data_IF_230414107278
#
_entry.id   IF_230414107278
#
_cell.length_a   1.000
_cell.length_b   1.000
_cell.length_c   1.000
_cell.angle_alpha   90.00
_cell.angle_beta   90.00
_cell.angle_gamma   90.00
#
_symmetry.space_group_name_H-M   'P 1'
#
loop_
_entity.id
_entity.type
_entity.pdbx_description
1 polymer ?
#
# COMPACT_ATOMS: atom_id res chain seq x y z
N UNK A 1 -3.49 16.96 55.98
CA UNK A 1 -5.21 16.98 55.64
C UNK A 1 -5.01 16.38 54.10
N UNK A 2 -5.28 14.78 54.55
CA UNK A 2 -5.87 13.88 53.79
C UNK A 2 -6.53 14.73 52.74
N UNK A 3 -6.89 14.62 51.16
CA UNK A 3 -7.79 14.21 50.26
C UNK A 3 -7.53 13.15 49.47
N UNK A 4 -8.52 12.37 49.76
CA UNK A 4 -8.23 10.65 49.01
C UNK A 4 -9.00 11.31 47.64
N UNK A 5 -8.39 11.01 46.42
CA UNK A 5 -9.29 11.35 45.13
C UNK A 5 -9.43 9.36 44.68
N UNK A 6 -10.47 9.44 44.31
CA UNK A 6 -10.73 8.42 44.46
C UNK A 6 -10.56 7.85 42.93
N UNK A 7 -10.52 6.53 42.78
CA UNK A 7 -9.95 5.92 41.23
C UNK A 7 -10.93 5.58 40.55
N UNK A 8 -10.92 6.60 39.33
CA UNK A 8 -11.45 6.56 38.10
C UNK A 8 -10.34 6.00 37.05
N UNK A 9 -11.00 4.85 36.34
CA UNK A 9 -9.94 4.47 35.38
C UNK A 9 -9.68 5.64 34.37
N UNK A 10 -8.95 5.83 34.17
CA UNK A 10 -8.04 6.35 32.72
C UNK A 10 -6.41 6.45 32.70
N UNK A 11 -6.42 5.34 32.43
CA UNK A 11 -4.51 4.81 32.53
C UNK A 11 -4.57 5.24 30.77
N UNK A 12 -4.99 5.89 30.02
CA UNK A 12 -5.05 6.16 28.46
C UNK A 12 -4.74 7.51 28.19
N UNK A 13 -5.15 8.32 29.05
CA UNK A 13 -4.64 9.99 29.06
C UNK A 13 -3.15 10.06 29.48
N UNK A 14 -2.91 9.73 30.84
CA UNK A 14 -1.47 10.04 30.82
C UNK A 14 -0.38 9.29 30.16
N UNK A 15 -0.56 8.34 29.15
CA UNK A 15 0.07 8.09 27.79
C UNK A 15 1.06 9.03 26.99
N UNK A 16 -0.55 9.76 26.15
CA UNK A 16 -0.73 10.81 25.19
C UNK A 16 0.29 11.79 25.93
N UNK A 17 0.65 12.59 27.73
CA UNK A 17 0.97 13.33 27.86
C UNK A 17 2.70 12.88 28.28
N UNK A 18 2.97 11.40 28.13
CA UNK A 18 4.73 10.58 28.27
C UNK A 18 4.37 10.98 26.90
N UNK A 19 3.98 11.01 25.87
CA UNK A 19 4.64 10.48 24.33
C UNK A 19 4.91 12.01 23.85
N UNK A 20 4.44 13.30 24.61
CA UNK A 20 4.85 14.50 24.32
C UNK A 20 6.11 14.90 25.44
N UNK A 21 6.43 14.37 25.96
CA UNK A 21 7.48 14.85 27.29
C UNK A 21 8.51 13.94 26.15
N UNK A 22 8.76 13.07 25.98
CA UNK A 22 9.66 12.23 24.78
C UNK A 22 10.11 12.81 23.66
N UNK A 23 9.24 13.54 23.16
CA UNK A 23 9.22 14.67 21.82
C UNK A 23 10.35 15.58 21.99
N UNK A 24 10.18 16.06 23.31
CA UNK A 24 10.64 17.87 23.53
C UNK A 24 12.00 17.27 24.11
N UNK A 25 12.71 15.88 24.53
CA UNK A 25 13.73 16.07 24.83
C UNK A 25 14.95 15.27 24.22
N UNK A 26 14.28 15.42 22.73
CA UNK A 26 15.80 15.25 21.71
C UNK A 26 15.74 16.39 21.04
N UNK A 27 16.13 17.76 21.01
CA UNK A 27 16.43 18.99 20.79
C UNK A 27 17.20 19.88 21.51
N UNK A 28 18.75 19.03 22.19
CA UNK A 28 19.23 20.37 22.90
C UNK A 28 19.50 21.48 21.60
N UNK A 29 19.10 22.11 21.39
CA UNK A 29 19.58 24.01 21.09
C UNK A 29 18.28 23.88 20.23
N UNK A 30 17.25 24.42 20.60
CA UNK A 30 16.59 25.90 20.20
C UNK A 30 16.74 27.28 20.48
N UNK A 31 18.09 27.70 19.76
CA UNK A 31 17.41 28.95 19.44
C UNK A 31 16.80 29.50 19.21
N UNK A 32 16.24 30.64 19.74
CA UNK A 32 14.95 31.77 18.94
C UNK A 32 15.56 32.42 17.97
N UNK A 33 16.46 32.07 17.00
CA UNK A 33 16.47 32.97 16.04
C UNK A 33 15.06 33.29 15.11
N UNK A 34 14.50 34.58 15.89
CA UNK A 34 13.52 35.29 15.70
C UNK A 34 14.26 35.80 14.31
N UNK A 35 14.12 35.23 12.84
CA UNK A 35 13.54 36.28 11.90
C UNK A 35 12.72 36.64 12.51
N UNK A 36 12.82 38.02 11.48
CA UNK A 36 11.50 39.01 11.41
C UNK A 36 10.30 38.71 10.76
N UNK A 37 9.67 38.02 11.60
CA UNK A 37 8.21 37.73 11.03
C UNK A 37 7.01 39.28 10.72
N UNK A 38 6.89 39.23 9.04
CA UNK A 38 6.43 40.37 8.80
C UNK A 38 4.62 39.87 8.73
N UNK A 39 4.16 39.74 9.31
CA UNK A 39 2.34 39.58 9.73
C UNK A 39 1.81 40.67 8.88
N UNK A 40 1.28 40.39 7.98
CA UNK A 40 0.21 41.88 7.55
C UNK A 40 -1.30 41.70 7.75
N UNK A 41 -1.77 42.91 7.77
CA UNK A 41 -2.82 42.10 7.68
C UNK A 41 -3.61 42.72 9.24
N UNK A 42 -4.84 42.20 9.68
CA UNK A 42 -5.48 41.75 10.95
C UNK A 42 -5.33 40.52 11.51
N UNK A 43 -5.10 40.58 12.94
CA UNK A 43 -5.01 39.53 13.50
C UNK A 43 -6.51 38.93 14.16
N UNK A 44 -6.49 38.34 14.70
CA UNK A 44 -7.82 37.51 15.13
C UNK A 44 -8.43 37.99 16.28
N UNK A 45 -9.93 38.84 16.60
CA UNK A 45 -10.49 39.88 17.32
C UNK A 45 -10.80 38.81 18.85
N UNK A 46 -10.29 39.16 19.81
CA UNK A 46 -10.45 38.21 21.02
C UNK A 46 -11.76 38.20 21.26
N UNK A 47 -12.53 38.56 20.64
CA UNK A 47 -14.26 37.76 20.84
C UNK A 47 -14.84 38.48 19.11
N UNK A 48 -15.40 37.45 18.39
CA UNK A 48 -16.18 37.57 17.21
C UNK A 48 -15.47 36.49 16.40
N UNK A 49 -16.19 36.81 14.85
CA UNK A 49 -15.68 36.46 13.94
C UNK A 49 -14.60 37.32 13.54
N UNK A 50 -13.54 36.08 12.92
CA UNK A 50 -12.16 37.10 11.92
C UNK A 50 -12.62 36.98 10.74
N UNK A 51 -12.82 38.41 10.56
CA UNK A 51 -13.49 38.33 8.77
C UNK A 51 -12.26 38.91 7.96
N UNK A 52 -11.86 38.08 6.88
CA UNK A 52 -10.83 38.78 6.07
C UNK A 52 -11.55 39.18 4.59
N UNK A 53 -11.57 40.03 4.23
CA UNK A 53 -11.56 40.12 2.84
C UNK A 53 -10.76 40.77 2.28
N UNK A 54 -9.55 41.45 2.33
CA UNK A 54 -8.15 41.72 2.16
C UNK A 54 -7.04 40.72 1.99
N UNK A 55 -5.99 40.76 0.86
CA UNK A 55 -5.02 40.06 1.48
C UNK A 55 -4.11 39.80 2.91
N UNK A 56 -4.01 38.92 3.87
CA UNK A 56 -3.72 38.79 4.76
C UNK A 56 -2.86 37.73 5.13
N UNK A 57 -1.54 37.82 5.77
CA UNK A 57 -0.39 36.90 5.59
C UNK A 57 -0.14 36.78 7.55
N UNK A 58 -0.48 36.03 7.57
CA UNK A 58 0.52 35.43 9.34
C UNK A 58 1.45 34.47 9.52
N UNK A 59 2.38 34.42 9.53
CA UNK A 59 3.59 33.47 9.96
C UNK A 59 4.43 33.98 10.73
N UNK A 60 4.37 32.91 11.61
CA UNK A 60 5.65 32.34 12.93
C UNK A 60 5.06 32.50 14.30
N UNK A 61 3.49 32.84 13.89
CA UNK A 61 2.65 33.01 15.07
C UNK A 61 1.62 32.22 16.27
N UNK A 62 1.65 32.42 17.13
CA UNK A 62 0.94 31.37 18.04
C UNK A 62 -0.61 31.86 18.02
N UNK A 63 -1.48 31.15 17.41
CA UNK A 63 -3.00 31.59 17.47
C UNK A 63 -3.88 31.14 18.17
N UNK A 64 -4.48 31.50 19.08
CA UNK A 64 -5.29 31.02 19.80
C UNK A 64 -7.00 31.27 19.18
N UNK A 65 -7.39 30.49 18.58
CA UNK A 65 -8.65 31.06 18.02
C UNK A 65 -10.10 30.47 18.78
N UNK A 66 -10.87 31.07 19.32
CA UNK A 66 -11.95 31.38 19.81
C UNK A 66 -13.39 31.62 19.41
N UNK A 67 -13.19 31.27 18.08
CA UNK A 67 -14.24 31.81 16.78
C UNK A 67 -13.94 31.62 15.51
N UNK A 68 -14.70 31.76 14.84
CA UNK A 68 -14.79 31.20 13.43
C UNK A 68 -13.71 32.05 12.88
N UNK A 69 -13.22 31.44 11.43
CA UNK A 69 -12.46 32.89 10.53
C UNK A 69 -13.48 32.72 9.17
N UNK A 70 -14.00 33.85 8.58
CA UNK A 70 -14.42 33.60 7.33
C UNK A 70 -13.37 34.52 6.73
N UNK A 71 -13.11 33.74 5.13
CA UNK A 71 -12.39 34.51 3.96
C UNK A 71 -13.26 34.73 3.38
N UNK A 72 -13.52 36.05 2.45
CA UNK A 72 -15.02 36.00 1.33
C UNK A 72 -14.44 37.48 0.57
N UNK A 73 -15.67 37.50 0.10
CA UNK A 73 -15.18 39.06 -0.65
C UNK A 73 -13.70 38.95 -1.45
N UNK A 74 -13.49 37.87 -2.23
CA UNK A 74 -12.10 37.61 -3.23
C UNK A 74 -11.52 37.75 -1.82
N UNK A 75 -11.26 38.16 -0.69
CA UNK A 75 -10.11 38.08 0.46
C UNK A 75 -9.29 36.53 0.21
N UNK A 76 -7.82 36.58 0.84
CA UNK A 76 -7.07 36.16 0.67
C UNK A 76 -6.51 35.72 2.23
N UNK A 77 -6.14 34.56 2.77
CA UNK A 77 -5.29 34.62 3.79
C UNK A 77 -4.23 33.29 4.01
N UNK A 78 -2.96 33.84 3.79
CA UNK A 78 -2.07 32.91 4.01
C UNK A 78 -1.40 32.31 5.39
N UNK A 79 -1.46 31.15 6.30
CA UNK A 79 -1.10 30.95 7.27
C UNK A 79 0.43 30.20 6.90
N UNK A 80 1.55 30.99 7.85
CA UNK A 80 3.04 29.72 7.43
C UNK A 80 3.25 29.66 8.42
N UNK A 81 4.01 28.37 8.99
CA UNK A 81 4.77 28.14 10.59
C UNK A 81 4.06 28.26 11.40
N UNK A 82 2.89 28.60 11.72
CA UNK A 82 1.93 29.01 12.40
C UNK A 82 1.90 28.09 13.79
N UNK A 83 1.15 27.81 14.35
CA UNK A 83 0.36 27.10 15.63
C UNK A 83 -0.24 27.57 16.40
N UNK A 84 -1.62 26.75 15.41
CA UNK A 84 -2.91 27.36 15.93
C UNK A 84 -3.55 26.46 17.11
N UNK A 85 -4.43 26.64 17.86
CA UNK A 85 -5.23 26.16 19.04
C UNK A 85 -6.66 26.57 18.47
N UNK A 86 -7.37 25.67 18.32
CA UNK A 86 -8.56 25.67 18.49
C UNK A 86 -9.17 25.76 20.12
N UNK A 87 -9.51 26.58 20.84
CA UNK A 87 -10.47 26.45 21.81
C UNK A 87 -11.92 26.77 21.89
N UNK A 88 -12.90 26.01 22.52
CA UNK A 88 -14.68 25.92 22.61
C UNK A 88 -14.95 25.68 23.46
N UNK A 89 -16.02 26.61 24.26
CA UNK A 89 -16.91 25.99 25.04
C UNK A 89 -18.45 25.67 24.79
N UNK A 90 -19.27 25.99 23.25
CA UNK A 90 -19.98 25.62 22.66
C UNK A 90 -20.52 24.68 21.27
N UNK A 91 -21.43 24.50 20.86
CA UNK A 91 -21.40 23.32 19.90
C UNK A 91 -22.20 24.68 18.67
N UNK A 92 -21.14 23.88 17.44
CA UNK A 92 -21.12 25.30 16.75
C UNK A 92 -20.48 24.95 15.63
N UNK A 93 -20.61 25.17 14.11
CA UNK A 93 -19.68 24.79 12.83
C UNK A 93 -18.87 26.04 13.00
N UNK A 94 -17.63 25.42 13.89
CA UNK A 94 -16.89 26.62 13.57
C UNK A 94 -15.36 26.02 12.69
N UNK A 95 -14.02 27.12 12.73
CA UNK A 95 -13.37 26.60 11.37
C UNK A 95 -12.67 27.44 10.47
N UNK A 96 -12.04 27.40 9.93
CA UNK A 96 -11.21 28.31 9.05
C UNK A 96 -12.59 27.86 7.31
N UNK A 97 -12.96 29.13 6.93
CA UNK A 97 -13.95 28.77 6.08
C UNK A 97 -13.67 29.99 4.93
N UNK A 98 -13.54 29.53 3.89
CA UNK A 98 -13.15 30.24 2.64
C UNK A 98 -14.22 30.45 1.76
N UNK A 99 -14.68 31.60 1.13
CA UNK A 99 -16.33 31.32 0.39
C UNK A 99 -16.15 32.35 -0.57
N UNK A 100 -17.09 32.65 -1.56
CA UNK A 100 -16.99 34.16 -2.60
C UNK A 100 -15.76 34.09 -3.09
N UNK A 101 -15.20 33.24 -3.95
CA UNK A 101 -13.86 33.22 -4.79
C UNK A 101 -12.57 33.61 -4.29
N UNK A 102 -13.22 33.10 -2.79
CA UNK A 102 -11.44 33.62 -1.56
C UNK A 102 -10.37 32.59 -1.81
N UNK A 103 -9.35 33.38 -1.25
CA UNK A 103 -8.28 31.86 -1.02
C UNK A 103 -7.42 31.48 -0.19
N UNK A 104 -7.58 30.39 0.61
CA UNK A 104 -6.92 30.13 1.56
C UNK A 104 -5.49 29.41 1.57
N UNK A 105 -4.03 29.54 1.98
CA UNK A 105 -3.16 28.81 1.57
C UNK A 105 -2.53 28.75 3.07
N UNK A 106 -2.18 27.51 3.41
CA UNK A 106 -1.56 27.10 4.98
C UNK A 106 -0.55 25.96 4.47
N UNK A 107 0.75 26.72 4.94
CA UNK A 107 1.93 25.76 5.08
C UNK A 107 2.65 25.83 6.42
N UNK A 108 3.26 24.64 6.63
CA UNK A 108 3.81 23.80 7.55
C UNK A 108 3.01 24.51 9.03
N UNK A 109 1.78 24.35 8.93
CA UNK A 109 1.02 24.85 10.02
C UNK A 109 0.51 23.48 11.13
N UNK A 110 0.78 24.11 12.35
CA UNK A 110 -0.20 22.97 13.70
C UNK A 110 -1.44 23.53 13.69
N UNK A 111 -2.22 22.65 13.61
CA UNK A 111 -3.66 23.38 14.00
C UNK A 111 -4.24 22.05 14.86
N UNK A 112 -4.63 22.06 15.96
CA UNK A 112 -5.16 21.45 16.85
C UNK A 112 -6.42 21.69 17.86
N UNK A 113 -7.17 20.86 17.99
CA UNK A 113 -8.14 21.33 19.23
C UNK A 113 -8.15 20.53 20.10
N UNK A 114 -8.59 21.47 21.47
CA UNK A 114 -8.59 20.32 22.71
C UNK A 114 -9.90 20.19 23.68
N UNK A 115 -11.18 20.46 23.02
CA UNK A 115 -12.54 20.30 23.36
C UNK A 115 -13.16 19.10 22.43
N UNK A 116 -14.13 19.04 22.71
CA UNK A 116 -14.57 17.46 21.30
C UNK A 116 -15.33 18.06 21.27
N UNK A 117 -15.10 19.76 20.48
CA UNK A 117 -16.21 20.75 19.60
C UNK A 117 -15.71 20.21 18.19
N UNK A 118 -16.42 20.16 17.47
CA UNK A 118 -16.46 19.92 15.96
C UNK A 118 -15.66 21.26 15.27
N UNK A 119 -14.05 21.19 14.98
CA UNK A 119 -14.05 22.23 13.63
C UNK A 119 -13.60 21.65 12.38
N UNK A 120 -13.64 22.52 11.52
CA UNK A 120 -13.17 21.93 10.29
C UNK A 120 -12.45 23.04 9.28
N UNK A 121 -12.15 22.96 8.34
CA UNK A 121 -11.39 23.99 6.77
C UNK A 121 -12.27 23.37 6.39
N UNK A 122 -13.19 24.65 5.56
CA UNK A 122 -14.33 24.66 4.61
C UNK A 122 -14.22 25.68 3.50
N UNK A 123 -14.59 24.95 2.52
CA UNK A 123 -14.06 25.72 1.22
C UNK A 123 -15.45 25.71 0.38
N UNK A 124 -15.63 26.29 -0.42
CA UNK A 124 -17.21 26.54 -0.79
C UNK A 124 -17.04 27.93 -1.91
N UNK A 125 -18.29 28.08 -2.56
CA UNK A 125 -18.53 29.13 -3.26
C UNK A 125 -17.76 29.38 -4.34
N UNK A 126 -17.00 28.63 -4.78
CA UNK A 126 -15.43 28.53 -5.86
C UNK A 126 -14.50 29.28 -5.31
N UNK A 127 -14.53 28.92 -3.83
CA UNK A 127 -13.20 29.27 -2.88
C UNK A 127 -12.02 28.40 -3.30
N UNK A 128 -11.10 28.45 -3.52
CA UNK A 128 -9.92 27.52 -3.60
C UNK A 128 -8.83 27.72 -2.15
N UNK A 129 -8.18 26.15 -1.65
CA UNK A 129 -7.60 25.69 -0.64
C UNK A 129 -6.29 25.47 -1.29
N UNK A 130 -5.26 26.12 -0.88
CA UNK A 130 -3.88 25.20 -1.20
C UNK A 130 -3.31 24.57 0.62
N UNK A 131 -3.36 23.60 0.80
CA UNK A 131 -3.28 22.85 2.04
C UNK A 131 -1.35 22.06 2.25
N UNK A 132 -0.76 22.38 2.68
CA UNK A 132 0.63 21.36 2.47
C UNK A 132 1.44 21.67 3.78
N UNK A 133 2.27 20.85 4.03
CA UNK A 133 3.26 20.20 4.90
C UNK A 133 2.45 20.25 6.07
N UNK A 134 1.35 20.28 6.36
CA UNK A 134 0.78 20.88 7.69
C UNK A 134 0.22 19.40 8.48
N UNK A 135 0.51 20.13 9.71
CA UNK A 135 -0.33 18.86 10.96
C UNK A 135 -1.19 19.23 11.52
N UNK A 136 -2.44 18.69 11.37
CA UNK A 136 -3.77 18.80 11.81
C UNK A 136 -4.62 17.43 12.34
N UNK A 137 -4.71 18.19 13.90
CA UNK A 137 -5.06 17.25 14.59
C UNK A 137 -6.75 17.61 15.31
N UNK A 138 -7.19 16.00 14.97
CA UNK A 138 -8.76 16.26 15.34
C UNK A 138 -8.71 16.37 16.54
N UNK A 139 -10.30 16.15 17.83
CA UNK A 139 -10.81 15.89 19.04
C UNK A 139 -11.73 14.34 18.54
N UNK A 140 -11.08 14.08 19.69
CA UNK A 140 -11.35 12.59 19.50
C UNK A 140 -13.00 12.04 20.08
N UNK A 141 -13.58 13.11 19.90
CA UNK A 141 -15.21 11.96 20.33
C UNK A 141 -16.11 11.90 19.40
N UNK A 142 -16.37 10.49 19.00
CA UNK A 142 -17.11 9.87 18.26
C UNK A 142 -18.54 10.53 17.83
N UNK A 143 -18.66 11.72 18.79
CA UNK A 143 -20.14 11.92 19.41
C UNK A 143 -21.13 12.95 18.12
N UNK A 144 -19.96 14.07 17.81
CA UNK A 144 -20.47 15.50 17.18
C UNK A 144 -19.14 15.46 16.08
N UNK A 145 -18.26 14.91 15.40
CA UNK A 145 -17.25 15.66 15.18
C UNK A 145 -18.20 15.54 13.29
N UNK A 146 -17.35 16.37 12.63
CA UNK A 146 -17.45 16.81 11.21
C UNK A 146 -16.52 16.31 10.47
N UNK A 147 -16.64 16.18 9.30
CA UNK A 147 -15.07 15.84 8.32
C UNK A 147 -14.41 17.14 8.54
N UNK A 148 -12.89 16.99 8.57
CA UNK A 148 -11.64 17.68 9.20
C UNK A 148 -11.64 19.15 7.85
N UNK A 149 -11.43 18.18 6.78
CA UNK A 149 -11.42 19.09 5.49
C UNK A 149 -12.88 19.04 4.53
N UNK A 150 -13.36 19.62 4.00
CA UNK A 150 -14.04 20.28 3.55
C UNK A 150 -14.75 21.18 2.44
N UNK A 151 -14.31 20.17 1.24
CA UNK A 151 -14.40 20.67 -0.02
C UNK A 151 -15.41 20.16 -0.89
N UNK A 152 -16.51 21.96 -0.95
CA UNK A 152 -17.34 21.86 -1.50
C UNK A 152 -17.41 22.53 -2.62
N UNK A 153 -15.98 22.52 -3.66
CA UNK A 153 -15.53 23.45 -4.51
C UNK A 153 -13.98 22.48 -5.00
N UNK A 154 -13.79 23.00 -6.39
CA UNK A 154 -12.88 22.42 -7.59
C UNK A 154 -11.87 23.13 -7.73
N UNK A 155 -10.55 22.41 -7.93
CA UNK A 155 -9.39 23.07 -8.05
C UNK A 155 -8.78 23.18 -6.44
N UNK A 156 -8.94 22.36 -5.46
CA UNK A 156 -8.41 22.40 -4.61
C UNK A 156 -6.87 21.08 -4.45
N UNK A 157 -6.39 21.46 -3.51
CA UNK A 157 -4.77 21.32 -3.24
C UNK A 157 -4.51 20.91 -2.01
N UNK A 158 -4.46 19.55 -1.48
CA UNK A 158 -4.08 19.33 -0.07
C UNK A 158 -2.60 17.74 -0.13
N UNK A 159 -1.59 18.38 0.49
CA UNK A 159 -0.67 17.73 0.09
C UNK A 159 0.53 17.54 1.04
N UNK A 160 0.83 16.82 1.29
CA UNK A 160 2.19 16.32 2.62
C UNK A 160 1.63 17.14 3.96
N UNK A 161 0.77 16.52 4.50
CA UNK A 161 -0.07 16.74 5.50
C UNK A 161 0.12 15.52 6.29
N UNK A 162 0.08 15.83 7.71
CA UNK A 162 -0.29 15.07 9.09
C UNK A 162 -1.92 14.93 9.26
N UNK A 163 -2.81 14.04 9.15
CA UNK A 163 -3.97 14.59 9.46
C UNK A 163 -4.33 13.00 10.44
N UNK A 164 -4.50 13.53 11.90
CA UNK A 164 -4.78 12.26 12.75
C UNK A 164 -6.31 12.53 13.62
N UNK A 165 -6.41 11.47 14.47
CA UNK A 165 -7.41 11.71 15.43
C UNK A 165 -8.93 12.64 15.03
N UNK A 166 -9.18 12.15 13.69
CA UNK A 166 -10.55 12.89 13.31
C UNK A 166 -11.71 12.20 12.96
N UNK A 167 -12.53 12.75 12.75
CA UNK A 167 -13.91 11.95 12.52
C UNK A 167 -13.67 11.04 10.86
N UNK A 168 -13.45 12.11 9.77
CA UNK A 168 -13.18 11.91 8.86
C UNK A 168 -12.23 13.08 8.65
N UNK A 169 -10.94 12.43 7.30
CA UNK A 169 -10.25 13.61 7.44
C UNK A 169 -10.49 14.23 6.27
N UNK A 170 -11.02 14.45 4.57
CA UNK A 170 -10.91 14.82 4.13
C UNK A 170 -12.43 14.39 3.06
N UNK A 171 -13.52 15.81 2.86
CA UNK A 171 -14.49 15.15 2.29
C UNK A 171 -14.47 16.03 1.14
N UNK A 172 -14.55 15.37 0.31
CA UNK A 172 -14.81 16.13 -1.38
C UNK A 172 -16.45 15.77 -1.91
N UNK A 173 -16.73 16.84 -1.70
CA UNK A 173 -18.38 17.02 -2.64
C UNK A 173 -18.72 17.91 -3.52
N UNK A 174 -18.91 17.25 -4.79
CA UNK A 174 -19.53 17.76 -5.88
C UNK A 174 -18.29 18.57 -6.65
N UNK A 175 -17.37 18.75 -6.14
CA UNK A 175 -15.95 19.40 -6.49
C UNK A 175 -15.37 18.85 -7.70
N UNK A 176 -14.48 19.27 -8.51
CA UNK A 176 -14.05 18.47 -9.38
C UNK A 176 -12.13 18.70 -9.47
N UNK A 177 -11.50 18.20 -9.87
CA UNK A 177 -9.85 18.60 -10.31
C UNK A 177 -9.25 18.68 -8.64
N UNK A 178 -9.74 18.32 -7.72
CA UNK A 178 -9.34 17.97 -6.45
C UNK A 178 -8.01 17.06 -6.35
N UNK A 179 -6.78 17.76 -5.90
CA UNK A 179 -5.72 16.97 -5.91
C UNK A 179 -4.94 16.71 -4.17
N UNK A 180 -5.55 15.57 -3.85
CA UNK A 180 -5.34 14.85 -2.80
C UNK A 180 -3.83 13.87 -1.93
N UNK A 181 -2.58 14.62 -2.38
CA UNK A 181 -1.11 13.69 -2.19
C UNK A 181 -0.32 13.81 -1.51
N UNK A 182 0.55 12.61 -0.94
CA UNK A 182 1.49 12.33 0.03
C UNK A 182 0.85 13.03 1.43
N UNK A 183 -0.42 12.61 1.67
CA UNK A 183 -0.78 13.22 2.54
C UNK A 183 -0.59 11.68 3.67
N UNK A 184 -0.45 11.51 5.04
CA UNK A 184 -0.41 10.70 6.11
C UNK A 184 -1.57 11.08 6.90
N UNK A 185 -2.58 10.22 7.03
CA UNK A 185 -4.03 10.10 7.42
C UNK A 185 -4.13 9.25 8.60
N UNK A 186 -4.55 9.10 9.68
CA UNK A 186 -4.29 8.04 10.79
C UNK A 186 -5.41 8.11 11.66
N UNK A 187 -5.93 6.99 12.16
CA UNK A 187 -6.78 7.32 13.43
C UNK A 187 -7.91 7.66 13.23
N UNK A 188 -8.68 7.68 12.33
CA UNK A 188 -9.88 8.27 11.88
C UNK A 188 -11.20 7.43 12.04
N UNK A 189 -11.80 7.75 12.60
CA UNK A 189 -13.45 7.06 13.01
C UNK A 189 -14.34 6.50 12.12
N UNK A 190 -14.49 7.29 10.82
CA UNK A 190 -14.92 7.03 9.75
C UNK A 190 -14.19 7.66 8.30
N UNK A 191 -14.62 7.20 7.13
CA UNK A 191 -14.18 7.49 5.96
C UNK A 191 -12.77 8.68 6.37
N UNK A 192 -11.39 8.03 5.78
CA UNK A 192 -10.68 9.10 5.79
C UNK A 192 -10.13 9.98 4.23
N UNK A 193 -10.61 9.19 3.83
CA UNK A 193 -10.69 10.38 2.32
C UNK A 193 -12.57 9.65 1.42
N UNK A 194 -13.99 10.81 1.54
CA UNK A 194 -14.84 10.62 0.73
C UNK A 194 -14.82 11.35 -0.45
N UNK A 195 -14.98 11.02 -1.53
CA UNK A 195 -15.45 11.65 -2.94
C UNK A 195 -16.62 11.42 -2.75
N UNK A 196 -17.37 12.04 -2.29
CA UNK A 196 -19.33 12.38 -3.32
C UNK A 196 -19.71 13.11 -4.17
N UNK A 197 -20.23 12.59 -4.91
CA UNK A 197 -20.67 12.68 -6.45
C UNK A 197 -19.58 13.93 -6.88
N UNK A 198 -18.43 13.98 -7.03
CA UNK A 198 -17.49 14.57 -7.02
C UNK A 198 -16.45 13.56 -8.54
N UNK A 199 -15.84 14.64 -9.06
CA UNK A 199 -15.26 13.88 -10.43
C UNK A 199 -13.79 14.52 -10.81
N UNK A 200 -12.94 13.92 -11.26
CA UNK A 200 -11.94 14.08 -12.04
C UNK A 200 -11.16 14.72 -11.05
N UNK A 201 -11.03 13.87 -9.81
CA UNK A 201 -10.07 14.17 -8.38
C UNK A 201 -9.42 13.08 -8.82
N UNK A 202 -8.02 13.63 -7.86
CA UNK A 202 -6.92 12.67 -7.62
C UNK A 202 -6.82 12.34 -6.67
N UNK A 203 -6.58 10.98 -6.20
CA UNK A 203 -5.98 10.88 -4.59
C UNK A 203 -4.45 9.86 -4.66
N UNK A 204 -3.34 10.48 -4.62
CA UNK A 204 -2.45 9.41 -4.96
C UNK A 204 -1.42 9.88 -3.26
N UNK A 205 -0.20 8.54 -3.48
CA UNK A 205 0.53 8.66 -2.71
C UNK A 205 0.03 8.62 -1.15
N UNK A 206 -0.70 8.50 -0.85
CA UNK A 206 -0.91 8.89 0.58
C UNK A 206 -1.07 7.38 1.46
N UNK A 207 -0.64 7.77 2.65
CA UNK A 207 -0.69 6.72 3.68
C UNK A 207 -1.57 6.65 4.64
N UNK A 208 -2.56 5.49 4.62
CA UNK A 208 -3.67 5.63 5.41
C UNK A 208 -3.71 4.46 6.67
N UNK A 209 -4.04 4.66 7.68
CA UNK A 209 -3.83 3.59 8.63
C UNK A 209 -4.54 3.84 9.84
N UNK A 210 -4.88 2.40 10.36
CA UNK A 210 -5.83 2.58 11.63
C UNK A 210 -7.39 3.27 11.53
N UNK A 211 -8.10 2.88 10.52
CA UNK A 211 -9.48 3.41 10.16
C UNK A 211 -10.68 2.58 11.25
N UNK A 212 -11.45 3.50 11.61
CA UNK A 212 -12.67 2.31 12.37
C UNK A 212 -13.67 2.18 11.15
N UNK A 213 -13.36 3.02 10.15
CA UNK A 213 -14.38 2.38 8.83
C UNK A 213 -13.83 2.00 7.81
N UNK A 214 -14.20 2.46 6.37
CA UNK A 214 -13.25 2.00 5.35
C UNK A 214 -12.50 3.20 5.01
N UNK A 215 -11.25 2.96 4.13
CA UNK A 215 -10.18 4.31 3.92
C UNK A 215 -10.80 5.48 2.87
N UNK A 216 -10.99 4.89 1.79
CA UNK A 216 -11.46 5.63 0.57
C UNK A 216 -12.38 5.42 0.14
N UNK A 217 -13.46 6.08 -0.17
CA UNK A 217 -14.73 5.78 -0.67
C UNK A 217 -14.77 6.97 -1.79
N UNK A 218 -15.44 6.25 -2.93
CA UNK A 218 -15.33 6.91 -4.20
C UNK A 218 -17.34 6.85 -4.52
N UNK A 219 -18.00 7.70 -4.53
CA UNK A 219 -19.43 7.43 -4.97
C UNK A 219 -19.43 7.66 -6.72
N UNK A 220 -18.26 9.13 -6.76
CA UNK A 220 -18.30 10.02 -8.09
C UNK A 220 -17.88 9.30 -9.47
N UNK A 221 -17.76 9.54 -10.09
CA UNK A 221 -16.80 9.45 -11.49
C UNK A 221 -15.26 9.74 -12.03
N UNK A 222 -15.12 9.30 -13.21
CA UNK A 222 -13.42 9.52 -13.53
C UNK A 222 -12.40 10.13 -12.55
N UNK A 223 -12.76 9.71 -11.45
CA UNK A 223 -11.49 9.78 -10.41
C UNK A 223 -10.62 8.65 -10.41
N UNK A 224 -9.37 9.39 -10.26
CA UNK A 224 -7.90 8.54 -10.20
C UNK A 224 -7.97 8.26 -8.86
N UNK A 225 -7.40 6.94 -8.23
CA UNK A 225 -7.06 6.41 -6.95
C UNK A 225 -5.75 5.76 -7.27
N UNK A 226 -4.82 6.22 -7.15
CA UNK A 226 -3.49 5.64 -7.49
C UNK A 226 -2.13 5.30 -6.81
N UNK A 227 -1.52 4.51 -6.14
CA UNK A 227 -0.38 4.45 -5.85
C UNK A 227 -0.48 5.25 -4.19
N UNK A 228 -1.58 4.94 -3.49
CA UNK A 228 -2.10 5.00 -1.98
C UNK A 228 -1.97 3.71 -1.31
N UNK A 229 -0.90 3.48 0.07
CA UNK A 229 -1.02 2.62 1.04
C UNK A 229 -1.89 2.71 1.93
N UNK A 230 -2.97 1.40 2.25
CA UNK A 230 -3.84 1.44 2.85
C UNK A 230 -3.52 0.25 3.99
N UNK A 231 -3.53 0.52 5.09
CA UNK A 231 -4.12 -0.46 6.16
C UNK A 231 -4.43 -0.41 7.38
N UNK A 232 -4.99 -1.82 7.69
CA UNK A 232 -5.69 -1.53 9.49
C UNK A 232 -7.17 -0.78 9.10
N UNK A 233 -7.86 -1.56 8.74
CA UNK A 233 -9.58 -0.91 7.82
C UNK A 233 -10.01 -1.55 8.49
N UNK A 234 -11.55 -1.16 9.20
CA UNK A 234 -12.28 -2.03 9.82
C UNK A 234 -13.34 -2.33 8.95
N UNK A 235 -13.64 -1.92 7.79
CA UNK A 235 -14.37 -1.96 7.04
C UNK A 235 -13.48 -2.63 5.70
N UNK A 236 -13.77 -2.01 4.35
CA UNK A 236 -13.29 -2.09 3.34
C UNK A 236 -11.90 -0.96 3.17
N UNK A 237 -10.86 -1.45 2.11
CA UNK A 237 -9.69 -0.44 2.01
C UNK A 237 -10.20 0.89 1.34
N UNK A 238 -10.61 0.40 0.26
CA UNK A 238 -11.36 1.30 -0.89
C UNK A 238 -12.65 0.53 -1.43
N UNK A 239 -13.53 1.29 -1.32
CA UNK A 239 -15.25 1.26 -1.93
C UNK A 239 -15.09 2.18 -3.34
N UNK A 240 -15.71 1.80 -4.33
CA UNK A 240 -15.78 2.36 -5.34
C UNK A 240 -16.93 2.33 -5.61
N UNK A 241 -17.77 3.13 -5.57
CA UNK A 241 -19.52 3.18 -5.98
C UNK A 241 -20.05 3.46 -7.72
N UNK A 242 -18.69 4.65 -8.03
CA UNK A 242 -19.14 5.22 -9.16
C UNK A 242 -18.30 4.91 -10.04
N UNK A 243 -18.83 5.55 -11.37
CA UNK A 243 -18.34 4.73 -13.07
C UNK A 243 -16.28 5.49 -13.20
N UNK A 244 -16.60 5.03 -14.15
CA UNK A 244 -15.29 5.28 -15.34
C UNK A 244 -14.00 5.86 -14.15
N UNK A 245 -14.09 5.02 -13.28
CA UNK A 245 -13.05 5.65 -12.31
C UNK A 245 -11.67 4.64 -12.75
N UNK A 246 -10.51 5.07 -12.11
CA UNK A 246 -8.86 4.38 -12.35
C UNK A 246 -8.88 4.21 -11.02
N UNK A 247 -8.72 2.93 -10.77
CA UNK A 247 -7.60 2.41 -9.51
C UNK A 247 -6.77 1.26 -9.45
N UNK A 248 -5.44 2.05 -9.42
CA UNK A 248 -4.08 1.63 -9.82
C UNK A 248 -2.96 1.60 -8.79
N UNK A 249 -2.47 0.35 -8.78
CA UNK A 249 -1.01 0.54 -7.75
C UNK A 249 -1.38 0.99 -6.50
N UNK A 250 -2.18 0.65 -5.84
CA UNK A 250 -2.59 1.07 -4.44
C UNK A 250 -2.13 -0.50 -3.75
N UNK A 251 -1.32 0.19 -2.40
CA UNK A 251 -1.35 -0.97 -1.55
C UNK A 251 -2.13 -1.01 -0.74
N UNK A 252 -2.93 -2.33 -0.92
CA UNK A 252 -4.34 -2.53 0.49
C UNK A 252 -4.24 -3.69 0.99
N UNK A 253 -4.07 -3.64 2.83
CA UNK A 253 -3.87 -4.78 3.89
C UNK A 253 -4.38 -4.81 4.89
N UNK A 254 -4.80 -6.01 5.42
CA UNK A 254 -5.19 -6.02 6.65
C UNK A 254 -6.40 -4.99 6.75
N UNK A 255 -7.52 -5.30 5.96
CA UNK A 255 -9.12 -4.48 6.07
C UNK A 255 -9.33 -6.08 6.77
N UNK A 256 -10.42 -5.73 7.52
CA UNK A 256 -11.14 -6.67 8.48
C UNK A 256 -12.70 -7.07 7.46
N UNK A 257 -12.29 -6.25 6.13
CA UNK A 257 -13.27 -7.08 5.32
C UNK A 257 -12.61 -7.00 3.71
N UNK A 258 -13.06 -6.77 2.83
CA UNK A 258 -12.43 -6.83 1.57
C UNK A 258 -11.55 -5.77 1.01
N UNK A 259 -10.39 -6.33 0.61
CA UNK A 259 -9.20 -4.75 0.38
C UNK A 259 -9.87 -3.69 -0.58
N UNK A 260 -10.66 -4.52 -2.06
CA UNK A 260 -11.03 -3.42 -2.43
C UNK A 260 -12.77 -3.80 -3.26
N UNK A 261 -13.85 -3.30 -2.96
CA UNK A 261 -14.90 -3.41 -3.24
C UNK A 261 -15.44 -1.96 -4.15
N UNK A 262 -15.81 -2.88 -5.61
CA UNK A 262 -16.37 -1.79 -6.95
C UNK A 262 -18.00 -2.16 -7.18
N UNK A 263 -18.89 -1.26 -6.64
CA UNK A 263 -20.16 -1.69 -7.00
C UNK A 263 -20.32 -0.71 -8.26
N UNK A 264 -19.44 0.43 -8.92
CA UNK A 264 -19.92 1.07 -10.36
C UNK A 264 -19.18 0.29 -11.18
N UNK A 265 -19.11 0.85 -12.84
CA UNK A 265 -19.25 -0.04 -14.02
C UNK A 265 -18.02 0.71 -14.80
N UNK A 266 -17.44 0.02 -15.42
CA UNK A 266 -16.47 0.74 -16.42
C UNK A 266 -14.87 1.14 -15.69
N UNK A 267 -14.71 0.61 -14.43
CA UNK A 267 -13.36 0.88 -13.77
C UNK A 267 -12.40 0.17 -14.69
N UNK A 268 -11.34 0.75 -14.01
CA UNK A 268 -10.13 0.20 -14.51
C UNK A 268 -9.38 -0.44 -12.85
N UNK A 269 -9.18 -1.53 -13.05
CA UNK A 269 -8.46 -2.04 -11.74
C UNK A 269 -7.27 -2.84 -11.73
N UNK A 270 -6.15 -2.38 -11.78
CA UNK A 270 -5.05 -2.91 -12.18
C UNK A 270 -3.77 -2.66 -11.54
N UNK A 271 -3.11 -3.18 -11.33
CA UNK A 271 -1.38 -3.47 -10.63
C UNK A 271 -1.47 -3.17 -9.01
N UNK A 272 -2.95 -3.33 -8.41
CA UNK A 272 -2.99 -3.00 -7.20
C UNK A 272 -2.41 -4.30 -5.97
N UNK A 273 -1.94 -3.73 -5.24
CA UNK A 273 -1.57 -5.62 -3.99
C UNK A 273 -2.48 -5.22 -3.21
N UNK A 274 -3.26 -6.25 -3.05
CA UNK A 274 -4.36 -6.72 -2.01
C UNK A 274 -3.99 -7.73 -1.28
N UNK A 275 -3.36 -7.71 0.27
CA UNK A 275 -3.16 -8.96 1.00
C UNK A 275 -3.27 -8.68 2.23
N UNK A 276 -3.68 -10.13 2.92
CA UNK A 276 -3.96 -10.37 4.18
C UNK A 276 -5.33 -9.70 4.57
N UNK A 277 -6.18 -9.60 3.40
CA UNK A 277 -7.76 -8.89 3.71
C UNK A 277 -8.57 -10.14 4.25
N UNK A 278 -9.56 -9.81 5.74
CA UNK A 278 -9.78 -10.89 6.10
C UNK A 278 -11.08 -11.62 5.29
N UNK A 279 -11.46 -10.97 4.28
CA UNK A 279 -12.22 -11.53 3.50
C UNK A 279 -11.60 -10.86 1.90
N UNK A 280 -12.24 -11.33 0.79
CA UNK A 280 -11.63 -11.39 -0.65
C UNK A 280 -10.58 -10.08 -0.65
N UNK A 281 -9.45 -9.93 -1.54
CA UNK A 281 -8.84 -8.94 -1.71
C UNK A 281 -9.68 -8.05 -2.67
N UNK A 282 -10.54 -8.40 -4.04
CA UNK A 282 -11.37 -7.61 -4.87
C UNK A 282 -12.74 -8.35 -4.11
N UNK A 283 -13.65 -7.50 -4.35
CA UNK A 283 -15.38 -7.68 -4.22
C UNK A 283 -15.81 -7.02 -5.39
N UNK A 284 -16.64 -7.56 -6.10
CA UNK A 284 -17.26 -6.73 -7.35
C UNK A 284 -18.44 -6.87 -7.01
N UNK A 285 -19.64 -6.06 -6.64
CA UNK A 285 -20.67 -5.50 -6.30
C UNK A 285 -22.16 -6.26 -7.47
N UNK A 286 -23.03 -6.91 -7.52
CA UNK A 286 -24.42 -7.36 -8.06
C UNK A 286 -24.67 -5.98 -9.30
N UNK A 287 -24.36 -4.60 -8.88
CA UNK A 287 -24.64 -3.46 -9.57
C UNK A 287 -23.32 -3.32 -10.59
N UNK A 288 -22.36 -3.68 -10.68
CA UNK A 288 -21.01 -3.57 -11.10
C UNK A 288 -20.78 -4.39 -12.56
N UNK A 289 -20.90 -3.91 -13.25
CA UNK A 289 -20.43 -3.87 -14.71
C UNK A 289 -19.50 -3.62 -15.75
N UNK A 290 -18.89 -4.33 -16.61
CA UNK A 290 -17.60 -4.10 -17.93
C UNK A 290 -16.39 -3.48 -16.98
N UNK A 291 -16.23 -3.79 -15.86
CA UNK A 291 -14.72 -3.37 -14.97
C UNK A 291 -13.68 -4.22 -15.55
N UNK A 292 -12.69 -3.45 -15.86
CA UNK A 292 -11.53 -4.42 -16.20
C UNK A 292 -10.41 -4.29 -15.12
N UNK A 293 -9.77 -5.59 -14.88
CA UNK A 293 -9.26 -6.56 -13.89
C UNK A 293 -8.04 -7.19 -14.36
N UNK A 294 -6.73 -6.88 -14.57
CA UNK A 294 -5.66 -7.17 -14.51
C UNK A 294 -4.20 -6.48 -13.87
N UNK A 295 -3.41 -7.59 -13.54
CA UNK A 295 -2.19 -7.15 -13.40
C UNK A 295 -1.96 -6.86 -12.04
N UNK A 296 -3.38 -7.27 -11.16
CA UNK A 296 -3.30 -6.98 -9.46
C UNK A 296 -2.86 -8.26 -9.00
N UNK A 297 -2.49 -7.78 -7.71
CA UNK A 297 -1.30 -9.18 -6.78
C UNK A 297 -2.49 -9.54 -5.79
N UNK A 298 -3.17 -10.59 -5.41
CA UNK A 298 -3.92 -11.27 -4.51
C UNK A 298 -3.19 -12.19 -3.87
N UNK A 299 -2.68 -11.60 -2.66
CA UNK A 299 -2.00 -12.76 -1.92
C UNK A 299 -2.71 -12.69 -0.26
N UNK A 300 -2.59 -14.06 0.16
CA UNK A 300 -3.45 -14.59 1.16
C UNK A 300 -4.56 -13.80 1.81
N UNK A 301 -5.44 -13.64 0.76
CA UNK A 301 -6.80 -12.92 1.06
C UNK A 301 -8.18 -14.18 1.45
N UNK A 302 -8.78 -13.41 2.23
CA UNK A 302 -9.89 -14.70 2.03
C UNK A 302 -9.70 -16.04 3.14
N UNK A 303 -8.55 -16.10 3.97
CA UNK A 303 -8.37 -17.25 4.33
C UNK A 303 -9.31 -18.13 5.32
N UNK A 304 -9.82 -19.00 5.09
CA UNK A 304 -10.76 -19.44 5.97
C UNK A 304 -11.98 -19.82 5.32
N UNK A 305 -12.58 -19.57 4.37
CA UNK A 305 -13.84 -19.44 4.09
C UNK A 305 -14.43 -19.92 2.76
N UNK A 306 -13.19 -20.14 1.17
CA UNK A 306 -13.90 -19.79 -0.39
C UNK A 306 -12.37 -20.33 -1.10
N UNK A 307 -13.12 -20.67 -2.38
CA UNK A 307 -12.01 -21.55 -3.24
C UNK A 307 -11.11 -20.15 -3.74
N UNK A 308 -11.57 -18.81 -3.44
CA UNK A 308 -11.43 -17.79 -4.36
C UNK A 308 -10.48 -16.63 -3.44
N UNK A 309 -9.45 -15.59 -3.95
CA UNK A 309 -9.38 -14.51 -3.60
C UNK A 309 -9.52 -13.40 -3.68
N UNK A 310 -10.72 -13.42 -4.93
CA UNK A 310 -11.59 -12.42 -5.54
C UNK A 310 -12.72 -12.98 -5.51
N UNK A 311 -14.08 -12.30 -5.62
CA UNK A 311 -15.21 -12.57 -5.86
C UNK A 311 -16.24 -11.50 -6.68
N UNK A 312 -17.03 -12.12 -7.80
CA UNK A 312 -17.50 -10.88 -8.30
C UNK A 312 -19.21 -11.58 -8.37
N UNK A 313 -20.22 -10.89 -8.33
CA UNK A 313 -21.18 -10.35 -8.53
C UNK A 313 -21.86 -10.08 -9.74
N UNK A 314 -20.98 -9.16 -10.37
CA UNK A 314 -21.18 -8.33 -11.50
C UNK A 314 -21.58 -9.19 -12.74
N UNK A 315 -21.45 -7.90 -13.02
CA UNK A 315 -21.84 -8.89 -15.10
C UNK A 315 -21.02 -8.49 -15.85
N UNK A 316 -20.00 -8.81 -16.84
CA UNK A 316 -19.12 -8.79 -18.20
C UNK A 316 -17.94 -8.17 -17.30
N UNK A 317 -17.57 -8.12 -16.30
CA UNK A 317 -15.95 -8.05 -15.95
C UNK A 317 -15.23 -8.78 -16.32
N UNK A 318 -13.92 -8.21 -17.14
CA UNK A 318 -12.99 -8.99 -17.31
C UNK A 318 -12.04 -8.93 -16.69
N UNK A 319 -11.49 -10.30 -16.20
CA UNK A 319 -10.06 -10.40 -15.47
C UNK A 319 -9.12 -10.41 -15.83
N UNK A 320 -8.97 -10.02 -17.01
CA UNK A 320 -7.64 -10.10 -17.97
C UNK A 320 -7.02 -8.93 -18.21
N UNK A 321 -6.25 -8.60 -18.87
CA UNK A 321 -5.56 -7.24 -20.04
C UNK A 321 -5.52 -8.37 -21.54
N UNK A 322 -7.07 -8.10 -22.49
CA UNK A 322 -7.20 -8.76 -23.57
C UNK A 322 -5.93 -8.03 -24.51
N UNK A 323 -5.12 -7.11 -24.57
CA UNK A 323 -4.55 -6.69 -25.64
C UNK A 323 -2.98 -7.88 -25.29
N UNK A 324 -2.88 -8.03 -24.14
CA UNK A 324 -1.64 -8.47 -24.24
C UNK A 324 -2.08 -10.41 -23.29
N UNK A 325 -3.27 -10.41 -22.94
CA UNK A 325 -3.60 -11.64 -22.73
C UNK A 325 -2.78 -12.25 -21.29
N UNK A 326 -2.90 -10.42 -20.08
CA UNK A 326 -1.79 -10.37 -18.68
C UNK A 326 -3.25 -10.83 -17.39
N UNK A 327 -3.26 -11.61 -16.82
CA UNK A 327 -4.30 -11.90 -15.82
C UNK A 327 -3.51 -11.47 -14.44
N UNK A 328 -4.10 -11.57 -13.64
CA UNK A 328 -3.86 -11.28 -11.94
C UNK A 328 -2.59 -12.57 -11.35
N UNK A 329 -2.32 -12.10 -10.67
CA UNK A 329 -1.52 -13.37 -10.02
C UNK A 329 -1.87 -13.64 -8.53
N UNK A 330 -1.93 -14.59 -7.92
CA UNK A 330 -3.00 -15.20 -6.97
C UNK A 330 -1.81 -16.15 -6.43
N UNK A 331 -1.64 -15.71 -5.02
CA UNK A 331 -0.74 -16.64 -3.98
C UNK A 331 -1.20 -18.07 -3.88
N UNK A 332 -2.48 -18.77 -4.82
CA UNK A 332 -2.88 -19.96 -4.16
C UNK A 332 -3.44 -20.47 -5.72
N UNK A 333 -3.03 -20.22 -6.49
CA UNK A 333 -3.60 -20.53 -7.84
C UNK A 333 -2.34 -21.62 -7.83
N UNK A 334 -2.87 -23.00 -8.33
CA UNK A 334 -1.72 -24.43 -8.78
C UNK A 334 -1.13 -23.94 -9.98
N UNK A 335 -1.58 -22.86 -11.05
CA UNK A 335 -1.15 -22.75 -12.03
C UNK A 335 -1.92 -23.31 -13.16
N UNK A 336 -3.60 -24.05 -12.57
CA UNK A 336 -4.43 -24.07 -13.52
C UNK A 336 -5.09 -23.10 -14.64
N UNK A 337 -4.87 -23.43 -15.58
CA UNK A 337 -6.29 -22.03 -16.07
C UNK A 337 -7.11 -22.58 -16.48
N UNK A 338 -8.61 -22.08 -16.12
CA UNK A 338 -8.64 -20.40 -16.25
C UNK A 338 -8.70 -21.13 -13.89
N UNK A 339 -8.23 -19.76 -13.35
CA UNK A 339 -8.56 -19.58 -12.49
C UNK A 339 -9.63 -19.08 -11.83
N UNK A 340 -10.24 -19.47 -11.17
CA UNK A 340 -12.52 -19.65 -10.81
C UNK A 340 -12.19 -18.51 -9.57
N UNK A 341 -13.23 -17.20 -9.88
CA UNK A 341 -13.58 -16.59 -8.99
C UNK A 341 -14.91 -16.53 -8.81
N UNK A 342 -15.17 -16.33 -6.91
CA UNK A 342 -16.10 -16.84 -6.58
C UNK A 342 -17.62 -15.88 -7.08
N UNK A 343 -18.72 -16.31 -6.84
CA UNK A 343 -20.11 -15.92 -7.06
C UNK A 343 -20.54 -15.94 -8.24
N UNK A 344 -21.67 -15.33 -8.18
CA UNK A 344 -22.67 -15.89 -9.27
C UNK A 344 -22.73 -15.52 -10.64
N UNK A 345 -21.30 -14.29 -11.08
CA UNK A 345 -20.88 -14.20 -12.21
C UNK A 345 -20.38 -15.47 -12.96
N UNK A 346 -20.02 -16.25 -12.28
CA UNK A 346 -19.01 -17.50 -12.61
C UNK A 346 -17.72 -16.96 -13.54
N UNK A 347 -17.47 -15.83 -12.66
CA UNK A 347 -16.10 -15.10 -13.61
C UNK A 347 -14.72 -16.39 -13.52
N UNK A 348 -14.15 -15.69 -14.04
CA UNK A 348 -12.55 -16.76 -14.45
C UNK A 348 -11.25 -15.61 -14.78
N UNK A 349 -10.44 -15.68 -14.13
CA UNK A 349 -9.21 -15.04 -14.61
C UNK A 349 -8.59 -16.38 -15.51
N UNK A 350 -8.50 -16.11 -17.07
CA UNK A 350 -7.77 -17.19 -18.14
C UNK A 350 -6.40 -17.33 -18.45
N UNK A 351 -5.67 -16.09 -17.33
CA UNK A 351 -4.15 -15.76 -18.05
C UNK A 351 -3.49 -15.56 -16.29
N UNK A 352 -3.84 -16.46 -15.26
CA UNK A 352 -3.42 -16.45 -13.55
C UNK A 352 -1.78 -16.47 -13.65
N UNK A 353 -1.25 -15.72 -13.04
CA UNK A 353 0.08 -15.66 -12.40
C UNK A 353 0.65 -16.73 -11.38
N UNK A 354 0.78 -17.23 -11.12
CA UNK A 354 1.29 -18.29 -9.86
C UNK A 354 2.86 -17.28 -9.38
N UNK A 355 2.90 -17.88 -8.14
CA UNK A 355 4.11 -17.74 -7.69
C UNK A 355 5.25 -18.88 -7.56
N UNK A 356 6.10 -18.19 -7.74
CA UNK A 356 7.24 -19.48 -7.79
C UNK A 356 8.48 -18.45 -7.23
N UNK A 357 9.32 -18.67 -5.48
CA UNK A 357 9.71 -17.76 -5.27
C UNK A 357 10.99 -17.97 -4.95
N UNK A 358 11.24 -18.86 -4.99
CA UNK A 358 13.13 -19.60 -5.32
C UNK A 358 13.26 -20.35 -6.76
N UNK A 359 12.64 -19.62 -7.84
CA UNK A 359 12.47 -19.49 -9.17
C UNK A 359 13.26 -20.92 -9.48
N UNK A 360 12.88 -22.51 -9.10
CA UNK A 360 12.82 -23.59 -9.60
C UNK A 360 11.70 -23.85 -10.54
N UNK A 361 11.19 -23.46 -10.80
CA UNK A 361 9.46 -23.77 -11.73
C UNK A 361 8.59 -24.64 -10.87
N UNK A 362 8.89 -24.69 -9.87
CA UNK A 362 7.90 -25.15 -8.75
C UNK A 362 6.98 -24.28 -8.76
N UNK A 363 5.43 -24.27 -8.66
CA UNK A 363 5.00 -23.05 -8.02
C UNK A 363 4.59 -23.32 -6.38
N UNK A 364 4.55 -21.80 -5.44
CA UNK A 364 4.84 -21.79 -3.76
C UNK A 364 3.22 -22.75 -3.45
N UNK A 365 2.47 -23.11 -4.37
CA UNK A 365 1.14 -23.66 -3.73
C UNK A 365 1.41 -25.10 -4.09
N UNK A 366 1.89 -25.61 -4.84
CA UNK A 366 2.23 -26.77 -5.82
C UNK A 366 3.35 -27.51 -4.41
N UNK A 367 4.09 -26.88 -4.01
CA UNK A 367 5.51 -26.73 -2.75
C UNK A 367 4.68 -27.31 -1.50
N UNK A 368 3.84 -26.01 -0.76
CA UNK A 368 3.36 -26.38 -0.03
C UNK A 368 2.14 -26.89 0.42
N UNK A 369 1.29 -27.49 -0.67
CA UNK A 369 -0.41 -28.24 -1.00
C UNK A 369 -0.06 -29.40 -1.20
N UNK A 370 0.88 -29.39 -2.48
CA UNK A 370 1.18 -30.93 -2.61
C UNK A 370 1.84 -31.91 -2.41
N UNK A 371 3.70 -31.41 -2.88
CA UNK A 371 4.32 -32.00 -2.59
C UNK A 371 5.47 -31.85 -1.06
N UNK A 372 4.86 -31.07 -0.06
CA UNK A 372 5.65 -30.49 1.17
C UNK A 372 6.89 -30.13 0.97
N UNK A 373 7.46 -29.53 0.13
CA UNK A 373 8.90 -28.76 -0.30
C UNK A 373 8.75 -26.96 0.15
N UNK A 374 10.00 -26.88 0.63
CA UNK A 374 9.40 -25.41 1.05
C UNK A 374 9.96 -24.41 0.16
N UNK A 375 8.74 -23.48 -0.03
CA UNK A 375 8.92 -22.33 -1.17
C UNK A 375 9.86 -21.14 -1.32
N UNK A 376 10.82 -21.66 -0.27
CA UNK A 376 12.16 -20.69 -0.70
C UNK A 376 13.55 -21.36 -0.89
N UNK A 377 12.98 -22.49 -0.92
CA UNK A 377 14.84 -23.51 -1.31
C UNK A 377 14.57 -24.07 -2.48
N UNK A 378 14.96 -24.27 -3.65
CA UNK A 378 14.64 -24.60 -4.61
C UNK A 378 15.02 -26.13 -4.51
N UNK A 379 15.63 -26.68 -3.62
CA UNK A 379 16.06 -27.80 -3.68
C UNK A 379 16.02 -28.05 -1.86
N UNK A 380 14.66 -29.07 -1.72
CA UNK A 380 14.25 -29.54 -0.56
C UNK A 380 14.97 -30.55 0.22
N UNK A 381 15.55 -31.51 -0.20
CA UNK A 381 16.16 -32.52 0.18
C UNK A 381 17.76 -32.68 0.26
N UNK A 382 18.42 -31.03 -0.03
CA UNK A 382 19.59 -30.55 -0.54
C UNK A 382 20.68 -31.62 -1.42
N UNK A 383 19.91 -32.31 -1.94
CA UNK A 383 20.95 -33.80 -3.04
C UNK A 383 21.95 -32.66 -4.09
N UNK A 384 21.10 -31.12 -4.30
CA UNK A 384 21.33 -30.15 -5.96
C UNK A 384 20.70 -30.77 -6.77
N UNK A 385 19.83 -31.10 -7.15
CA UNK A 385 18.50 -31.31 -8.17
C UNK A 385 17.14 -30.24 -7.63
N UNK A 386 16.85 -29.74 -8.58
CA UNK A 386 15.36 -28.49 -8.01
C UNK A 386 14.25 -29.20 -7.67
N UNK A 387 13.40 -28.79 -7.38
CA UNK A 387 12.03 -29.29 -6.66
C UNK A 387 11.57 -29.26 -7.88
N UNK A 388 11.40 -28.54 -8.63
CA UNK A 388 10.43 -28.20 -9.89
C UNK A 388 10.90 -28.86 -11.19
N UNK A 389 12.17 -29.59 -10.84
CA UNK A 389 12.88 -30.26 -12.20
C UNK A 389 12.30 -32.20 -11.30
N UNK A 390 12.84 -32.14 -10.10
CA UNK A 390 12.42 -33.43 -9.93
C UNK A 390 10.76 -33.84 -10.49
N UNK A 391 9.95 -32.57 -9.84
CA UNK A 391 8.50 -33.06 -9.64
C UNK A 391 8.25 -33.26 -11.86
N UNK A 392 8.78 -32.44 -12.30
CA UNK A 392 8.92 -32.38 -13.92
C UNK A 392 9.25 -33.89 -14.40
N UNK A 393 10.32 -34.36 -14.09
CA UNK A 393 10.07 -35.48 -14.23
C UNK A 393 9.81 -36.90 -14.00
N UNK A 394 9.06 -36.39 -12.78
CA UNK A 394 8.10 -37.38 -11.75
C UNK A 394 9.45 -38.07 -10.94
N UNK A 395 10.51 -37.51 -10.38
CA UNK A 395 10.83 -37.89 -9.07
C UNK A 395 10.17 -37.28 -7.63
N UNK A 396 10.08 -38.04 -6.55
CA UNK A 396 9.64 -37.17 -5.30
C UNK A 396 10.84 -36.23 -4.80
N UNK A 397 10.95 -35.09 -4.72
CA UNK A 397 11.14 -33.81 -4.41
C UNK A 397 11.89 -33.90 -2.90
N UNK A 398 11.72 -34.65 -2.15
CA UNK A 398 11.93 -35.24 -0.94
C UNK A 398 12.40 -36.36 -0.31
N UNK A 399 13.11 -36.63 -1.76
CA UNK A 399 13.85 -38.27 -1.92
C UNK A 399 15.21 -37.68 -2.39
N UNK A 400 16.52 -37.54 -1.77
CA UNK A 400 17.57 -37.48 -2.05
C UNK A 400 18.30 -38.73 -3.28
N UNK A 401 17.99 -38.46 -4.96
CA UNK A 401 18.07 -39.17 -5.61
C UNK A 401 19.23 -38.76 -6.70
N UNK A 402 19.65 -37.84 -6.64
CA UNK A 402 20.82 -36.98 -7.57
C UNK A 402 21.91 -37.97 -8.07
N UNK A 403 22.34 -38.87 -7.53
CA UNK A 403 23.16 -40.21 -7.76
C UNK A 403 22.52 -40.97 -8.51
N UNK A 404 21.19 -41.26 -9.08
CA UNK A 404 20.73 -42.52 -8.98
C UNK A 404 21.07 -42.47 -10.80
N UNK A 405 20.60 -43.21 -11.82
CA UNK A 405 20.78 -43.63 -12.79
C UNK A 405 19.12 -44.20 -13.09
N UNK A 406 18.06 -43.09 -13.47
CA UNK A 406 16.68 -44.05 -13.78
C UNK A 406 16.20 -44.31 -14.87
N UNK A 407 17.45 -44.08 -16.14
CA UNK A 407 17.01 -45.14 -17.58
C UNK A 407 18.17 -45.99 -17.62
N UNK A 408 19.22 -46.45 -16.57
CA UNK A 408 20.13 -46.95 -16.84
C UNK A 408 21.49 -46.91 -18.01
N UNK A 409 21.36 -45.68 -18.42
CA UNK A 409 22.04 -45.25 -19.71
C UNK A 409 23.91 -44.81 -19.21
N UNK A 410 24.13 -44.44 -17.81
CA UNK A 410 25.09 -44.33 -17.29
C UNK A 410 25.84 -43.15 -16.89
N UNK A 411 25.05 -41.90 -16.56
CA UNK A 411 24.84 -40.69 -16.14
C UNK A 411 23.97 -41.01 -15.00
N UNK A 412 24.09 -39.77 -14.11
CA UNK A 412 23.17 -39.90 -12.90
C UNK A 412 22.24 -38.46 -13.33
N UNK A 413 20.90 -38.68 -12.43
CA UNK A 413 19.81 -37.59 -12.74
C UNK A 413 20.51 -36.18 -12.51
N UNK A 414 22.00 -36.03 -11.62
CA UNK A 414 22.25 -35.03 -11.60
C UNK A 414 23.34 -34.38 -12.72
N UNK A 415 23.63 -35.38 -13.35
CA UNK A 415 24.50 -34.90 -14.41
C UNK A 415 23.48 -34.58 -15.69
N UNK A 416 22.45 -35.20 -16.08
CA UNK A 416 21.54 -35.19 -16.75
C UNK A 416 20.99 -33.57 -16.55
N UNK A 417 20.74 -33.36 -15.19
CA UNK A 417 20.66 -32.14 -15.02
C UNK A 417 21.27 -30.74 -15.60
N UNK A 418 22.74 -30.82 -15.24
CA UNK A 418 23.49 -29.93 -15.99
C UNK A 418 23.55 -29.88 -17.36
N UNK A 419 23.59 -31.61 -17.84
CA UNK A 419 23.39 -31.94 -19.56
C UNK A 419 22.43 -31.16 -20.60
N UNK A 420 21.58 -30.90 -19.58
CA UNK A 420 19.88 -30.47 -19.76
C UNK A 420 19.45 -31.83 -20.76
N UNK A 421 19.53 -32.68 -20.29
CA UNK A 421 19.09 -34.52 -20.78
C UNK A 421 17.69 -34.96 -20.36
N UNK A 422 17.16 -35.64 -20.71
CA UNK A 422 16.08 -36.20 -20.38
C UNK A 422 16.21 -37.69 -19.15
N UNK A 423 16.15 -37.61 -17.98
CA UNK A 423 16.61 -38.58 -16.96
C UNK A 423 15.83 -39.80 -16.98
N UNK A 424 14.75 -40.03 -17.99
CA UNK A 424 14.00 -41.30 -18.27
C UNK A 424 14.13 -42.04 -19.97
N UNK A 425 15.44 -41.55 -20.08
CA UNK A 425 15.30 -41.66 -21.63
C UNK A 425 16.92 -41.74 -22.42
N UNK A 426 17.30 -43.12 -22.08
CA UNK A 426 18.44 -43.47 -22.72
C UNK A 426 19.38 -42.76 -23.68
N UNK A 427 20.43 -42.06 -23.22
CA UNK A 427 21.14 -41.05 -24.41
C UNK A 427 21.85 -42.02 -25.02
N UNK A 428 21.86 -41.34 -26.25
CA UNK A 428 22.84 -42.63 -27.53
C UNK A 428 24.20 -41.84 -27.07
N UNK A 429 24.91 -42.69 -26.47
CA UNK A 429 26.31 -42.72 -26.15
C UNK A 429 26.71 -41.07 -26.43
N UNK A 430 27.27 -40.79 -25.87
CA UNK A 430 28.41 -40.01 -25.52
C UNK A 430 29.51 -40.26 -25.22
N UNK A 431 30.03 -41.44 -25.63
CA UNK A 431 31.20 -41.93 -25.59
C UNK A 431 32.56 -40.65 -26.10
N UNK A 432 32.61 -39.74 -25.16
CA UNK A 432 33.56 -38.29 -25.44
C UNK A 432 34.66 -38.89 -24.09
N UNK A 433 35.68 -39.83 -24.82
CA UNK A 433 36.88 -40.60 -23.99
C UNK A 433 37.62 -39.33 -22.91
N UNK A 434 37.54 -39.66 -22.27
CA UNK A 434 38.89 -38.62 -21.10
C UNK A 434 40.16 -38.99 -22.21
N UNK A 435 40.48 -38.01 -23.12
CA UNK A 435 41.78 -37.53 -23.09
C UNK A 435 41.78 -35.82 -23.32
N UNK A 436 42.36 -35.20 -21.82
CA UNK A 436 42.85 -34.12 -22.04
C UNK A 436 43.22 -33.61 -20.83
N UNK A 437 43.90 -33.98 -19.53
CA UNK A 437 44.43 -33.17 -18.48
C UNK A 437 45.92 -32.70 -19.06
N UNK A 438 46.59 -31.77 -19.20
CA UNK A 438 47.74 -31.07 -19.18
C UNK A 438 48.96 -31.36 -17.77
N UNK A 439 48.80 -32.10 -17.20
CA UNK A 439 49.64 -32.72 -16.63
C UNK A 439 50.62 -34.14 -16.32
N UNK A 440 51.66 -33.89 -17.55
CA UNK A 440 53.20 -34.33 -17.39
C UNK A 440 53.89 -33.64 -18.51
N UNK A 441 54.29 -32.30 -17.93
CA UNK A 441 55.83 -32.13 -18.76
C UNK A 441 56.85 -32.73 -17.73
N UNK A 442 57.36 -33.95 -17.98
CA UNK A 442 58.58 -34.20 -17.01
C UNK A 442 59.31 -35.45 -18.06
N UNK A 443 59.95 -34.62 -18.44
CA UNK A 443 61.57 -34.94 -19.35
C UNK A 443 61.87 -36.14 -20.00
N UNK A 444 61.41 -36.30 -21.41
CA UNK A 444 61.70 -36.97 -22.64
C UNK A 444 63.49 -36.69 -22.76
N UNK A 445 64.38 -36.36 -21.39
CA UNK A 445 65.56 -35.75 -22.03
C UNK A 445 66.44 -36.13 -20.80
N UNK A 446 66.47 -37.66 -20.86
CA UNK A 446 67.43 -38.54 -19.91
C UNK A 446 67.26 -40.04 -19.91
N UNK A 447 66.14 -40.94 -20.35
CA UNK A 447 66.42 -42.34 -20.65
C UNK A 447 67.92 -42.66 -21.74
N UNK A 448 68.50 -42.03 -22.80
CA UNK A 448 69.76 -42.15 -23.26
C UNK A 448 70.94 -42.36 -21.97
N UNK A 449 70.72 -41.89 -21.34
CA UNK A 449 71.32 -41.88 -19.91
C UNK A 449 71.14 -42.83 -18.79
N UNK A 450 70.29 -43.29 -18.62
CA UNK A 450 69.73 -44.41 -17.54
C UNK A 450 70.41 -45.95 -18.07
N UNK A 451 69.85 -45.08 -19.14
CA UNK A 451 70.66 -46.81 -20.08
C UNK A 451 72.09 -47.30 -20.10
N UNK A 452 73.17 -45.92 -19.76
CA UNK A 452 74.45 -45.90 -19.83
C UNK A 452 75.18 -46.37 -18.42
N UNK A 453 74.17 -46.26 -17.02
CA UNK A 453 74.60 -46.24 -16.15
C UNK A 453 73.95 -47.83 -15.52
N UNK A 454 73.46 -48.43 -15.97
CA UNK A 454 73.22 -49.88 -16.20
C UNK A 454 73.80 -50.58 -16.61
N UNK A 455 74.88 -50.48 -17.52
CA UNK A 455 75.69 -51.29 -18.10
C UNK A 455 77.25 -51.40 -17.69
N UNK A 456 77.32 -50.60 -16.25
CA UNK A 456 78.85 -50.85 -15.71
C UNK A 456 78.90 -51.41 -14.41
N UNK A 457 77.45 -51.72 -14.33
CA UNK A 457 77.70 -53.02 -12.57
C UNK A 457 76.91 -54.45 -12.91
N UNK A 458 77.90 -55.09 -14.08
CA UNK A 458 78.20 -56.48 -13.43
C UNK A 458 79.52 -56.62 -14.29
N UNK A 459 80.51 -57.42 -13.61
CA UNK A 459 81.91 -58.15 -13.57
C UNK A 459 82.26 -57.74 -15.70
#
# INVERSE_FOLDING_TARGET
>A
MLFTFKKRKNNSFMLLLFVFSSLMLFSPDFNLVTSSASSSGTFPPPDGIWNITEPTVVENEFIKLTNRVDIKDEGSLILRNCFIVIEHDRVGSLGIYAIDNSSLAIYDTTILTYTDSPWYIGVDNNAHLHLEGSTLIGGSDRTYSRELIRLYSSDNIVINNFITHTRGAIDIQYGSHNLVSGNNISHNSASSIDMTESCFNVITNNYISYISSLAIRSSGHNNIITNNTITYTRYEGISVSGDNNTVTDNVISESRRNGLGVGGSNNHLSSNMLFNNSNYGLYIYKSASNNFISRNVFFKNNQGNNLSQAFDDGVNNTWFDPVYSIGNYWSDTDGSEPYPIDGAAKAFDPFPRGSDFDEDNLLDYLEDHVYGTDPWNPDSDGDLLPDGWEVHYGSDPLTPDAYLDFDGDGLTNLEEFYNHTNPLVKNQMMLLAIVLSPLSFVSLFSLKNLLRFLKNRRK
#
